data_IF_414091442610
#
_entry.id   IF_414091442610
#
_cell.length_a   1.000
_cell.length_b   1.000
_cell.length_c   1.000
_cell.angle_alpha   90.00
_cell.angle_beta   90.00
_cell.angle_gamma   90.00
#
_symmetry.space_group_name_H-M   'P 1'
#
loop_
_entity.id
_entity.type
_entity.pdbx_description
1 polymer ?
#
# COMPACT_ATOMS: atom_id res chain seq x y z
N UNK A 1 -6.90 -0.48 -17.21
CA UNK A 1 -7.34 -1.59 -16.30
C UNK A 1 -8.74 -0.79 -15.83
N UNK A 2 -9.60 -0.92 -15.83
CA UNK A 2 -11.06 -0.05 -15.87
C UNK A 2 -11.52 0.34 -14.40
N UNK A 3 -11.56 1.74 -14.22
CA UNK A 3 -11.89 2.34 -12.76
C UNK A 3 -12.67 1.44 -12.21
N UNK A 4 -14.04 0.63 -12.52
CA UNK A 4 -14.72 0.42 -11.92
C UNK A 4 -14.17 -1.00 -11.40
N UNK A 5 -13.31 -1.81 -12.00
CA UNK A 5 -12.57 -3.35 -11.78
C UNK A 5 -11.74 -3.09 -9.88
N UNK A 6 -10.84 -1.84 -10.06
CA UNK A 6 -10.68 -1.33 -8.67
C UNK A 6 -11.28 -0.84 -7.87
N UNK A 7 -12.24 -0.51 -7.93
CA UNK A 7 -13.28 -0.07 -6.89
C UNK A 7 -13.99 -1.21 -6.28
N UNK A 8 -14.39 -2.52 -7.20
CA UNK A 8 -14.84 -3.58 -6.91
C UNK A 8 -13.97 -4.48 -6.28
N UNK A 9 -12.64 -4.90 -6.48
CA UNK A 9 -11.86 -5.25 -5.66
C UNK A 9 -11.58 -4.71 -4.48
N UNK A 10 -11.48 -3.24 -4.31
CA UNK A 10 -11.65 -2.66 -2.71
C UNK A 10 -12.15 -2.76 -2.30
N UNK A 11 -13.85 -2.80 -2.55
CA UNK A 11 -15.17 -3.32 -1.84
C UNK A 11 -14.91 -4.69 -1.33
N UNK A 12 -14.37 -5.17 -2.02
CA UNK A 12 -14.36 -6.78 -1.61
C UNK A 12 -13.10 -6.80 -0.21
N UNK A 13 -12.14 -5.89 -0.20
CA UNK A 13 -11.39 -6.08 0.68
C UNK A 13 -11.74 -5.37 1.58
N UNK A 14 -12.83 -4.71 2.07
CA UNK A 14 -13.42 -4.11 2.87
C UNK A 14 -14.49 -4.74 3.65
N UNK A 15 -14.89 -5.64 3.12
CA UNK A 15 -15.51 -6.62 3.30
C UNK A 15 -14.56 -7.99 4.68
N UNK A 16 -13.64 -7.81 3.60
CA UNK A 16 -12.52 -8.94 4.06
C UNK A 16 -11.72 -9.08 5.88
N UNK A 17 -11.25 -7.17 5.62
CA UNK A 17 -10.42 -6.25 6.79
C UNK A 17 -11.67 -5.84 7.70
N UNK A 18 -12.61 -5.83 7.86
CA UNK A 18 -14.23 -5.85 8.29
C UNK A 18 -14.07 -7.31 8.89
N UNK A 19 -13.93 -8.14 8.29
CA UNK A 19 -15.05 -9.64 9.39
C UNK A 19 -13.63 -10.14 10.08
N UNK A 20 -12.35 -9.19 9.97
CA UNK A 20 -11.13 -9.43 10.64
C UNK A 20 -10.59 -8.48 12.15
N UNK A 21 -12.10 -7.84 12.27
CA UNK A 21 -12.14 -6.82 13.20
C UNK A 21 -11.77 -5.80 12.94
N UNK A 22 -11.76 -5.25 11.99
CA UNK A 22 -10.70 -4.11 11.49
C UNK A 22 -11.97 -3.08 11.58
N UNK A 23 -12.07 -1.54 12.12
CA UNK A 23 -13.15 -0.90 12.14
C UNK A 23 -13.20 -0.27 10.62
N UNK A 24 -14.32 0.35 10.30
CA UNK A 24 -14.25 1.41 8.62
C UNK A 24 -12.79 2.57 8.67
N UNK A 25 -12.75 2.61 9.68
CA UNK A 25 -11.67 4.03 9.69
C UNK A 25 -10.23 3.20 9.55
N UNK A 26 -9.96 1.91 9.98
CA UNK A 26 -8.62 1.30 10.17
C UNK A 26 -8.69 0.95 8.81
N UNK A 27 -9.55 -0.16 8.02
CA UNK A 27 -9.27 -0.84 6.56
C UNK A 27 -9.69 0.42 5.17
N UNK A 28 -9.88 1.49 5.54
CA UNK A 28 -10.08 2.68 5.15
C UNK A 28 -8.62 3.02 4.78
N UNK A 29 -8.13 3.36 5.90
CA UNK A 29 -6.40 3.70 6.14
C UNK A 29 -5.58 2.76 5.51
N UNK A 30 -5.60 1.64 5.70
CA UNK A 30 -4.55 0.71 5.34
C UNK A 30 -4.61 0.84 3.71
N UNK A 31 -6.25 0.37 2.98
CA UNK A 31 -6.59 0.77 1.62
C UNK A 31 -5.29 2.15 1.18
N UNK A 32 -5.54 2.80 2.16
CA UNK A 32 -5.15 4.15 1.60
C UNK A 32 -3.99 3.85 1.09
N UNK A 33 -3.32 4.05 2.15
CA UNK A 33 -1.64 3.47 2.32
C UNK A 33 -0.95 2.59 1.01
N UNK A 34 -1.44 1.33 0.82
CA UNK A 34 -1.19 0.65 0.04
C UNK A 34 -1.73 1.47 -1.70
N UNK A 35 -2.80 1.83 -1.96
CA UNK A 35 -3.02 2.70 -2.72
C UNK A 35 -2.13 3.75 -3.04
N UNK A 36 -1.34 4.66 -2.09
CA UNK A 36 -0.80 5.52 -2.36
C UNK A 36 0.55 5.48 -2.78
N UNK A 37 1.21 4.12 -2.39
CA UNK A 37 2.74 3.18 -3.01
C UNK A 37 2.02 2.40 -4.31
N UNK A 38 0.93 2.53 -4.53
CA UNK A 38 0.45 1.48 -6.06
C UNK A 38 0.48 2.27 -7.35
N UNK A 39 -0.14 3.87 -6.60
CA UNK A 39 -0.06 5.08 -7.78
C UNK A 39 1.33 5.59 -8.02
N UNK A 40 1.87 5.85 -6.79
CA UNK A 40 3.64 6.14 -6.95
C UNK A 40 4.30 5.22 -7.80
N UNK A 41 4.14 4.43 -8.22
CA UNK A 41 5.10 3.21 -9.03
C UNK A 41 4.13 3.20 -10.07
N UNK A 42 3.36 3.29 -10.28
CA UNK A 42 2.36 3.37 -11.62
C UNK A 42 2.61 4.96 -12.27
N UNK A 43 3.03 5.90 -11.28
CA UNK A 43 3.18 7.21 -12.03
C UNK A 43 4.86 7.26 -12.43
N UNK A 44 5.55 6.23 -12.12
CA UNK A 44 6.99 5.81 -13.06
C UNK A 44 7.02 5.04 -14.28
N UNK A 45 5.86 4.40 -14.29
CA UNK A 45 5.56 3.37 -15.79
C UNK A 45 4.67 4.48 -16.86
N UNK A 46 5.14 3.87 -17.86
CA UNK A 46 4.23 4.42 -18.97
C UNK A 46 2.58 4.33 -18.47
N UNK A 47 2.07 5.29 -19.12
CA UNK A 47 2.33 6.25 -20.15
C UNK A 47 3.14 7.99 -19.18
N UNK A 48 2.91 7.43 -18.15
CA UNK A 48 2.92 8.83 -17.50
C UNK A 48 4.89 9.03 -17.35
N UNK A 49 5.47 7.82 -17.35
CA UNK A 49 6.98 8.07 -17.25
C UNK A 49 7.78 8.93 -16.53
N UNK A 50 7.08 10.16 -14.95
CA UNK A 50 7.30 10.72 -14.10
C UNK A 50 8.44 10.16 -13.39
N UNK A 51 9.67 10.41 -13.53
CA UNK A 51 11.30 10.42 -12.88
C UNK A 51 10.84 10.67 -11.81
N UNK A 52 10.71 11.87 -11.14
CA UNK A 52 10.26 12.57 -10.25
C UNK A 52 9.03 11.82 -9.10
N UNK A 53 8.26 11.34 -9.34
CA UNK A 53 7.41 10.25 -8.60
C UNK A 53 8.35 9.14 -7.95
N UNK A 54 9.42 8.76 -8.66
CA UNK A 54 10.65 7.84 -8.14
C UNK A 54 11.07 8.15 -7.24
N UNK A 55 11.55 9.39 -7.29
CA UNK A 55 12.39 10.19 -5.75
C UNK A 55 11.86 10.40 -4.67
N UNK A 56 10.54 10.04 -5.01
CA UNK A 56 9.24 10.44 -3.99
C UNK A 56 9.21 9.23 -2.61
N UNK A 57 9.25 8.44 -3.39
CA UNK A 57 9.25 6.82 -2.43
C UNK A 57 10.70 6.08 -2.38
N UNK A 58 11.52 6.01 -1.13
CA UNK A 58 13.22 5.41 -1.45
C UNK A 58 12.64 4.14 -1.91
N UNK A 59 13.78 3.26 -3.46
CA UNK A 59 13.32 2.01 -3.90
C UNK A 59 13.04 1.11 -2.68
N UNK A 60 13.82 1.10 -1.63
CA UNK A 60 13.54 0.26 -0.76
C UNK A 60 12.04 -0.12 -0.04
N UNK A 61 11.16 0.43 -0.04
CA UNK A 61 9.85 0.65 0.55
C UNK A 61 9.10 0.68 -0.66
N UNK A 62 9.31 0.60 -2.22
CA UNK A 62 8.79 0.74 -3.25
C UNK A 62 7.80 -0.67 -3.39
N UNK A 63 6.63 -0.13 -4.17
CA UNK A 63 5.68 -1.10 -4.62
C UNK A 63 6.54 -2.39 -5.10
N UNK A 64 7.45 -2.58 -5.82
CA UNK A 64 8.23 -3.51 -6.49
C UNK A 64 9.30 -4.39 -5.50
N UNK A 65 9.62 -3.62 -4.12
CA UNK A 65 9.94 -4.53 -3.25
C UNK A 65 8.89 -4.97 -2.04
N UNK A 66 8.01 -4.35 -1.86
CA UNK A 66 6.65 -5.38 -0.88
C UNK A 66 6.32 -6.66 -2.03
N UNK A 67 6.38 -6.32 -3.40
CA UNK A 67 5.87 -7.85 -4.22
C UNK A 67 6.82 -8.71 -4.08
N UNK A 68 7.84 -8.34 -4.13
CA UNK A 68 9.12 -9.40 -3.75
C UNK A 68 9.12 -10.48 -2.62
N UNK A 69 7.84 -10.16 -1.58
CA UNK A 69 8.22 -10.88 0.14
C UNK A 69 6.93 -10.82 0.43
N UNK A 70 6.54 -12.08 0.76
CA UNK A 70 5.97 -13.03 1.57
C UNK A 70 6.31 -13.37 3.13
N UNK A 71 4.78 -13.78 3.95
CA UNK A 71 4.69 -14.30 5.13
C UNK A 71 5.43 -13.14 6.37
N UNK A 72 5.78 -13.22 7.05
CA UNK A 72 6.23 -12.61 7.84
C UNK A 72 6.98 -11.88 7.59
N UNK A 73 7.98 -11.90 6.67
CA UNK A 73 9.05 -10.74 5.63
C UNK A 73 8.01 -9.74 5.52
N UNK A 74 7.00 -10.02 4.96
CA UNK A 74 6.68 -9.25 3.80
C UNK A 74 5.58 -8.06 5.42
N UNK A 75 5.46 -8.82 6.07
CA UNK A 75 4.57 -8.38 7.42
C UNK A 75 5.51 -7.11 7.54
N UNK A 76 7.00 -7.42 8.42
CA UNK A 76 7.90 -7.17 8.73
C UNK A 76 8.46 -5.43 7.89
N UNK A 77 8.56 -6.38 6.73
CA UNK A 77 8.89 -4.97 5.90
C UNK A 77 7.67 -3.56 5.42
N UNK A 78 6.90 -4.02 5.63
CA UNK A 78 5.42 -3.28 5.21
C UNK A 78 5.48 -2.65 6.41
N UNK A 79 5.48 -2.42 7.73
CA UNK A 79 5.77 -1.86 8.97
C UNK A 79 7.14 -1.00 9.22
N UNK A 80 8.09 -1.44 8.21
CA UNK A 80 9.29 -0.32 8.31
C UNK A 80 9.30 0.42 6.86
N UNK A 81 8.33 0.10 5.71
CA UNK A 81 7.66 0.95 5.16
C UNK A 81 7.37 2.24 5.19
N UNK A 82 5.97 1.86 6.23
CA UNK A 82 4.87 2.68 6.79
C UNK A 82 5.66 3.68 7.68
N UNK A 83 6.71 3.17 8.62
CA UNK A 83 7.71 3.96 9.52
C UNK A 83 8.57 5.09 8.86
N UNK A 84 9.13 4.60 7.90
CA UNK A 84 9.90 5.42 6.85
C UNK A 84 9.45 6.53 6.34
N UNK A 85 8.13 6.11 5.78
CA UNK A 85 7.64 7.02 4.91
C UNK A 85 7.01 8.10 5.43
N UNK A 86 7.01 7.64 7.10
CA UNK A 86 6.73 8.93 7.93
C UNK A 86 7.09 9.60 8.50
N UNK A 87 8.45 9.25 7.78
CA UNK A 87 9.87 10.27 8.62
C UNK A 87 9.73 10.85 7.15
N UNK A 88 9.60 10.96 6.38
CA UNK A 88 9.93 11.93 5.14
C UNK A 88 9.50 13.37 5.03
N UNK A 89 10.10 13.73 4.37
CA UNK A 89 9.52 15.67 4.44
C UNK A 89 8.08 15.66 3.39
N UNK A 90 7.19 16.61 3.70
CA UNK A 90 6.52 16.90 2.22
C UNK A 90 5.50 16.30 2.80
N UNK A 91 4.72 15.97 1.43
CA UNK A 91 3.22 15.05 1.67
C UNK A 91 3.44 13.85 1.41
N UNK A 92 4.45 13.01 1.75
CA UNK A 92 4.11 11.70 2.24
C UNK A 92 4.54 11.45 3.59
N UNK A 93 5.44 12.10 4.24
CA UNK A 93 5.63 12.60 5.68
C UNK A 93 3.92 12.36 6.49
N UNK A 94 3.41 13.68 5.94
CA UNK A 94 1.88 13.61 6.52
C UNK A 94 1.09 12.69 6.27
N UNK A 95 0.63 12.12 4.94
CA UNK A 95 0.15 11.23 4.73
C UNK A 95 0.24 9.87 5.32
N UNK A 96 1.47 9.47 5.77
CA UNK A 96 2.14 8.22 6.34
C UNK A 96 2.69 8.89 8.01
N UNK A 97 1.90 9.92 8.25
CA UNK A 97 2.30 10.38 9.82
C UNK A 97 1.73 9.46 10.81
N UNK A 98 2.84 8.63 11.61
CA UNK A 98 2.44 7.57 12.68
C UNK A 98 1.85 6.31 11.72
N UNK A 99 2.08 6.46 10.69
CA UNK A 99 0.74 5.03 10.38
C UNK A 99 1.21 3.87 11.01
N UNK A 100 0.58 3.14 11.29
CA UNK A 100 0.86 1.73 11.57
C UNK A 100 0.16 0.71 10.68
N UNK A 101 0.80 -0.73 10.32
CA UNK A 101 0.10 -1.65 10.25
C UNK A 101 -1.00 -2.51 10.86
N UNK A 102 -2.33 -2.40 10.59
CA UNK A 102 -3.31 -3.07 11.28
C UNK A 102 -3.87 -4.54 10.78
N UNK A 103 -3.21 -5.12 9.39
CA UNK A 103 -3.27 -6.26 8.87
C UNK A 103 -2.38 -6.84 9.90
N UNK A 104 -3.62 -7.95 10.57
CA UNK A 104 -2.58 -8.77 11.51
C UNK A 104 -1.97 -10.36 10.65
N UNK A 105 -2.73 -10.20 9.42
CA UNK A 105 -2.56 -11.66 8.85
C UNK A 105 -1.98 -11.60 7.38
N UNK A 106 -0.54 -11.94 7.49
CA UNK A 106 0.16 -11.78 6.53
C UNK A 106 -0.19 -12.07 5.10
N UNK A 107 -0.88 -13.35 5.34
CA UNK A 107 -1.12 -13.85 3.77
C UNK A 107 -2.53 -12.79 2.98
N UNK A 108 -3.66 -12.17 3.89
CA UNK A 108 -4.48 -10.86 3.42
C UNK A 108 -3.61 -10.02 3.17
N UNK A 109 -2.78 -9.39 3.52
CA UNK A 109 -1.83 -8.44 3.16
C UNK A 109 -1.00 -8.65 1.75
N UNK A 110 -0.80 -9.73 1.71
CA UNK A 110 -0.12 -10.50 0.29
C UNK A 110 -1.01 -10.53 -0.65
N UNK A 111 -2.26 -10.84 -0.50
CA UNK A 111 -3.25 -10.81 -1.66
C UNK A 111 -4.10 -9.29 -2.08
N UNK A 112 -3.73 -8.75 -1.03
CA UNK A 112 -4.04 -6.87 -0.98
C UNK A 112 -3.00 -6.70 -2.40
N UNK A 113 -1.97 -6.87 -1.85
CA UNK A 113 -0.89 -6.17 -3.09
C UNK A 113 -0.84 -7.09 -3.99
N UNK A 114 -1.26 -8.36 -3.86
CA UNK A 114 -1.27 -9.05 -5.38
C UNK A 114 -2.29 -8.92 -6.78
N UNK A 115 -3.07 -8.12 -5.82
CA UNK A 115 -5.00 -7.99 -6.69
C UNK A 115 -4.89 -6.62 -6.40
N UNK A 116 -4.66 -5.56 -5.97
CA UNK A 116 -3.71 -4.06 -6.83
C UNK A 116 -2.69 -4.41 -7.73
N UNK A 117 -1.97 -5.17 -7.93
CA UNK A 117 -0.98 -5.21 -8.95
C UNK A 117 -1.88 -5.81 -10.16
N UNK A 118 -2.46 -6.08 -10.07
CA UNK A 118 -3.39 -6.51 -11.59
C UNK A 118 -4.49 -6.26 -11.83
#
# INVERSE_FOLDING_TARGET
MNSTTIVQKLWNYCNILRDDGLSYGDYVEQLTFLLFLKMADEQTKPPFQRRDAAATIPAEYSWPALLKRDGDELEIHHRHTLEALGKQAGLIGVIFRKAQNKIQDPAKLRRLIADLND
#
